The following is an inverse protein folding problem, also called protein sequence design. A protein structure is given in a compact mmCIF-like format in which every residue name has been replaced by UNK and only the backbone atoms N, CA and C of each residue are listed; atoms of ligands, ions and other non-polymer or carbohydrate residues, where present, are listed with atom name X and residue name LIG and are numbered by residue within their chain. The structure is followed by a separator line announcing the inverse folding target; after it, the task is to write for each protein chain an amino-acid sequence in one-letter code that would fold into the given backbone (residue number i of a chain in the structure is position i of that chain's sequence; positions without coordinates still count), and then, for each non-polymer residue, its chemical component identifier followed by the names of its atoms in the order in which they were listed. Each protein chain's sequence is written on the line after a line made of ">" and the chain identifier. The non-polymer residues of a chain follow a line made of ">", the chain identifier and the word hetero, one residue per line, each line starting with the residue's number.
data_IF_905696736984
#
_entry.id   IF_905696736984
#
_cell.length_a   1.000
_cell.length_b   1.000
_cell.length_c   1.000
_cell.angle_alpha   90.00
_cell.angle_beta   90.00
_cell.angle_gamma   90.00
#
_symmetry.space_group_name_H-M   'P 1'
#
loop_
_entity.id
_entity.type
_entity.pdbx_description
1 polymer ?
#
# COMPACT_ATOMS: atom_id res chain seq x y z
N UNK A 1 0.79 0.91 -29.43
CA UNK A 1 0.98 1.92 -28.40
C UNK A 1 1.48 1.71 -27.36
N UNK A 2 2.49 1.13 -26.51
CA UNK A 2 2.77 1.06 -25.29
C UNK A 2 3.65 2.81 -24.49
N UNK A 3 2.44 3.15 -24.03
CA UNK A 3 2.55 4.09 -23.43
C UNK A 3 3.71 3.59 -22.21
N UNK A 4 4.68 4.12 -21.97
CA UNK A 4 5.31 4.16 -20.46
C UNK A 4 4.84 4.80 -19.59
N UNK A 5 3.74 5.50 -19.50
CA UNK A 5 3.16 5.85 -18.65
C UNK A 5 1.91 4.93 -17.93
N UNK A 6 1.97 3.63 -18.67
CA UNK A 6 1.42 2.35 -18.36
C UNK A 6 1.87 1.59 -17.41
N UNK A 7 2.71 1.53 -17.07
CA UNK A 7 4.10 0.50 -16.55
C UNK A 7 4.02 1.53 -15.05
N UNK A 8 3.78 3.05 -15.21
CA UNK A 8 3.96 3.83 -13.46
C UNK A 8 3.08 2.96 -12.29
N UNK A 9 1.36 2.45 -12.95
CA UNK A 9 0.54 2.14 -11.55
C UNK A 9 1.64 0.81 -11.53
N UNK A 10 1.88 -0.19 -12.20
CA UNK A 10 2.38 -1.48 -12.03
C UNK A 10 3.22 -1.13 -11.06
N UNK A 11 4.55 -0.48 -11.25
CA UNK A 11 5.49 -0.15 -10.86
C UNK A 11 4.83 -0.15 -8.94
N UNK A 12 4.38 1.22 -9.20
CA UNK A 12 3.93 2.27 -7.82
C UNK A 12 3.38 0.49 -7.13
N UNK A 13 2.13 -0.07 -7.70
CA UNK A 13 1.79 -1.26 -7.27
C UNK A 13 2.72 -2.39 -6.42
N UNK A 14 3.18 -2.87 -7.13
CA UNK A 14 4.27 -3.34 -6.74
C UNK A 14 5.46 -2.93 -5.28
N UNK A 15 5.78 -1.72 -5.63
CA UNK A 15 6.28 -1.12 -4.72
C UNK A 15 5.52 -0.76 -3.12
N UNK A 16 4.40 -0.43 -3.32
CA UNK A 16 3.27 -0.54 -1.89
C UNK A 16 3.20 -1.73 -1.54
N UNK A 17 3.01 -2.83 -2.26
CA UNK A 17 2.75 -4.33 -1.86
C UNK A 17 4.09 -4.71 -1.23
N UNK A 18 4.96 -4.48 -1.61
CA UNK A 18 6.48 -4.87 -1.22
C UNK A 18 6.80 -4.53 0.00
N UNK A 19 6.59 -3.19 0.28
CA UNK A 19 6.35 -2.61 1.54
C UNK A 19 5.72 -3.55 2.34
N UNK A 20 3.97 -3.37 1.98
CA UNK A 20 3.16 -3.69 3.33
C UNK A 20 3.46 -5.07 3.73
N UNK A 21 3.78 -6.24 2.75
CA UNK A 21 4.21 -7.30 3.01
C UNK A 21 5.23 -7.08 3.83
N UNK A 22 6.56 -6.40 3.79
CA UNK A 22 7.45 -6.48 4.06
C UNK A 22 6.75 -6.10 5.94
N UNK A 23 6.79 -4.96 6.40
CA UNK A 23 6.23 -4.75 7.29
C UNK A 23 5.47 -5.62 8.31
N UNK A 24 4.28 -5.96 7.15
CA UNK A 24 3.30 -7.33 7.48
C UNK A 24 4.30 -8.73 8.23
N UNK A 25 5.43 -9.07 7.52
CA UNK A 25 6.22 -10.20 7.83
C UNK A 25 6.79 -10.02 9.18
N UNK A 26 7.42 -8.13 9.33
CA UNK A 26 8.03 -7.96 11.08
C UNK A 26 7.00 -8.24 11.81
N UNK A 27 5.88 -7.08 11.58
CA UNK A 27 4.75 -7.81 12.61
C UNK A 27 4.54 -9.26 12.94
N UNK A 28 4.19 -9.83 11.94
CA UNK A 28 3.90 -11.34 12.08
C UNK A 28 4.96 -12.08 12.93
N UNK A 29 6.55 -11.82 12.59
CA UNK A 29 7.52 -12.34 13.37
C UNK A 29 8.25 -11.82 15.00
N UNK A 30 7.36 -11.16 14.58
CA UNK A 30 7.52 -10.38 16.35
C UNK A 30 6.44 -10.77 17.55
N UNK A 31 4.82 -10.67 16.81
CA UNK A 31 4.62 -10.77 17.94
C UNK A 31 3.49 -12.19 17.98
N UNK A 32 3.93 -12.75 16.48
CA UNK A 32 3.24 -14.18 16.61
C UNK A 32 1.62 -14.70 15.85
N UNK A 33 1.48 -15.15 15.48
CA UNK A 33 0.13 -15.13 14.64
C UNK A 33 -0.91 -15.49 14.82
N UNK A 34 -1.09 -15.49 16.62
CA UNK A 34 -2.08 -15.89 17.64
C UNK A 34 -2.44 -14.40 18.49
N UNK A 35 -1.64 -13.27 18.49
CA UNK A 35 -1.54 -12.06 19.39
C UNK A 35 -2.73 -11.28 18.89
N UNK A 36 -3.59 -10.97 19.66
CA UNK A 36 -4.80 -9.94 19.34
C UNK A 36 -4.42 -8.59 18.67
N UNK A 37 -2.91 -7.91 19.08
CA UNK A 37 -2.89 -6.91 18.43
C UNK A 37 -2.09 -7.48 16.85
N UNK A 38 -1.85 -9.12 16.77
CA UNK A 38 -1.67 -9.06 14.79
C UNK A 38 -3.03 -9.55 14.55
N UNK A 39 -4.26 -9.78 14.96
CA UNK A 39 -5.29 -10.05 14.21
C UNK A 39 -5.67 -8.71 14.10
N UNK A 40 -5.61 -7.79 14.90
CA UNK A 40 -6.06 -6.49 14.34
C UNK A 40 -5.14 -5.42 13.61
N UNK A 41 -3.99 -6.09 13.14
CA UNK A 41 -3.38 -5.41 11.77
C UNK A 41 -3.99 -6.39 10.36
N UNK A 42 -4.53 -7.25 10.54
CA UNK A 42 -4.90 -7.86 9.23
C UNK A 42 -6.10 -7.56 8.43
N UNK A 43 -6.96 -6.41 9.18
CA UNK A 43 -7.83 -5.34 9.02
C UNK A 43 -7.32 -4.34 8.10
N UNK A 44 -6.17 -3.91 8.57
CA UNK A 44 -5.58 -2.31 8.50
C UNK A 44 -4.70 -3.83 6.60
N UNK A 45 -4.28 -4.27 6.58
CA UNK A 45 -3.41 -5.15 5.86
C UNK A 45 -4.18 -5.60 4.49
N UNK A 46 -5.66 -6.10 4.73
CA UNK A 46 -6.81 -6.17 3.67
C UNK A 46 -7.03 -4.84 3.47
N UNK A 47 -7.14 -4.04 3.99
CA UNK A 47 -7.69 -2.32 3.37
C UNK A 47 -6.47 -2.22 2.70
N UNK A 48 -5.40 -2.18 2.71
CA UNK A 48 -4.46 -0.82 2.23
C UNK A 48 -3.92 -2.22 0.54
N UNK A 49 -4.01 -3.46 0.74
CA UNK A 49 -3.79 -4.27 -0.40
C UNK A 49 -4.82 -4.12 -1.46
N UNK A 50 -6.37 -4.01 -0.84
CA UNK A 50 -7.55 -3.66 -1.44
C UNK A 50 -7.62 -2.38 -2.52
N UNK A 51 -6.98 -0.67 -1.83
CA UNK A 51 -7.05 0.07 -2.04
C UNK A 51 -5.65 0.36 -2.80
N UNK A 52 -4.96 -0.59 -3.02
CA UNK A 52 -3.55 -0.19 -3.83
C UNK A 52 -4.08 -0.65 -5.26
N UNK A 53 -4.77 -1.81 -5.13
CA UNK A 53 -5.32 -2.73 -5.98
C UNK A 53 -6.15 -1.94 -6.64
N UNK A 54 -7.27 -1.27 -6.20
CA UNK A 54 -8.14 -0.02 -7.10
C UNK A 54 -7.82 1.13 -7.30
N UNK A 55 -6.68 1.73 -7.13
CA UNK A 55 -5.90 2.59 -7.34
C UNK A 55 -5.57 2.33 -8.30
N UNK A 56 -4.66 1.26 -8.62
CA UNK A 56 -3.91 1.06 -9.66
C UNK A 56 -4.74 0.77 -10.79
N UNK A 57 -6.02 0.03 -10.71
CA UNK A 57 -7.26 0.16 -11.79
C UNK A 57 -7.48 1.50 -12.31
N UNK A 58 -8.04 1.98 -10.94
CA UNK A 58 -8.41 3.61 -11.52
C UNK A 58 -7.53 4.50 -12.40
N UNK A 59 -6.10 4.39 -11.44
CA UNK A 59 -5.19 5.56 -12.52
C UNK A 59 -4.81 4.80 -14.06
N UNK A 60 -4.78 3.51 -13.88
CA UNK A 60 -4.68 2.54 -15.42
C UNK A 60 -5.30 3.46 -16.40
N UNK A 61 -7.13 2.96 -16.03
CA UNK A 61 -8.27 3.83 -17.04
C UNK A 61 -8.10 5.31 -16.55
N UNK A 62 -7.87 5.89 -16.28
CA UNK A 62 -7.67 7.24 -16.05
C UNK A 62 -6.25 7.84 -17.25
N UNK A 63 -5.04 6.88 -16.97
CA UNK A 63 -4.14 7.48 -18.59
C UNK A 63 -4.64 6.65 -19.59
N UNK A 64 -5.56 5.80 -19.52
CA UNK A 64 -5.68 5.20 -20.80
C UNK A 64 -6.76 6.37 -21.56
N UNK A 65 -7.59 7.11 -20.75
CA UNK A 65 -8.59 8.09 -21.06
C UNK A 65 -8.63 9.21 -21.53
N UNK A 66 -7.15 9.54 -20.59
CA UNK A 66 -6.78 10.90 -20.43
C UNK A 66 -5.23 11.24 -20.80
N UNK A 67 -4.62 11.89 -21.36
CA UNK A 67 -3.74 12.28 -21.50
C UNK A 67 -2.90 13.26 -20.50
N UNK A 68 -2.16 12.27 -19.81
CA UNK A 68 -1.51 12.90 -18.26
C UNK A 68 -0.19 13.56 -18.68
N UNK A 69 -0.46 15.22 -18.55
CA UNK A 69 1.07 16.23 -18.92
C UNK A 69 1.86 15.98 -18.13
N UNK A 70 3.80 15.82 -18.20
CA UNK A 70 4.53 15.79 -17.59
C UNK A 70 4.92 15.96 -16.18
N UNK A 71 3.96 17.31 -16.10
CA UNK A 71 4.14 17.96 -14.33
C UNK A 71 2.43 17.58 -13.81
N UNK A 72 2.13 16.44 -14.03
CA UNK A 72 1.44 15.96 -13.24
C UNK A 72 1.57 14.18 -12.64
N UNK A 73 2.63 14.22 -13.31
CA UNK A 73 2.92 12.68 -13.09
C UNK A 73 3.32 12.45 -11.45
N UNK A 74 4.17 13.33 -10.97
CA UNK A 74 4.54 13.21 -9.52
C UNK A 74 3.06 12.95 -9.23
N UNK A 75 2.14 13.32 -9.15
CA UNK A 75 0.74 13.14 -8.46
C UNK A 75 0.26 11.75 -8.54
N UNK A 76 0.96 11.30 -9.74
CA UNK A 76 0.30 9.64 -9.65
C UNK A 76 0.58 8.40 -8.19
N UNK A 77 1.83 9.03 -7.56
CA UNK A 77 2.28 8.68 -6.40
C UNK A 77 2.00 8.63 -5.36
N UNK A 78 0.85 9.81 -5.09
CA UNK A 78 0.12 10.38 -3.85
C UNK A 78 -0.75 9.13 -3.11
N UNK A 79 -1.13 8.60 -3.87
CA UNK A 79 -2.58 7.76 -3.74
C UNK A 79 -1.68 6.56 -2.87
N UNK A 80 -0.76 6.00 -3.48
CA UNK A 80 0.03 4.79 -2.84
C UNK A 80 1.17 5.10 -1.40
N UNK A 81 1.50 6.81 -1.91
CA UNK A 81 2.06 6.88 -0.21
C UNK A 81 0.83 7.04 0.98
N UNK A 82 -0.31 7.45 0.53
CA UNK A 82 -0.87 7.64 1.56
C UNK A 82 -1.49 6.10 2.01
N UNK A 83 -1.61 5.17 1.28
CA UNK A 83 -1.70 3.85 1.10
C UNK A 83 -0.79 2.95 2.34
N UNK A 84 0.57 3.31 1.73
CA UNK A 84 1.62 3.08 2.59
C UNK A 84 1.88 3.68 4.06
N UNK A 85 1.08 4.69 4.33
CA UNK A 85 1.33 5.61 4.88
C UNK A 85 0.64 4.90 6.43
N UNK A 86 -0.78 4.75 5.50
CA UNK A 86 -1.73 3.95 6.46
C UNK A 86 -0.88 3.05 6.89
N UNK A 87 -0.67 1.75 6.12
CA UNK A 87 -0.70 0.55 6.36
C UNK A 87 1.06 0.72 7.76
N UNK A 88 1.95 1.04 7.41
CA UNK A 88 2.92 1.60 8.08
C UNK A 88 2.61 2.25 9.94
N UNK A 89 1.69 2.98 10.00
CA UNK A 89 1.44 3.38 10.95
C UNK A 89 0.08 2.30 11.61
N UNK A 90 -0.50 1.62 11.20
CA UNK A 90 -1.35 0.45 11.79
C UNK A 90 -0.22 -0.52 12.40
N UNK A 91 1.19 -0.64 11.59
CA UNK A 91 1.87 -2.09 12.14
C UNK A 91 2.52 -1.30 13.46
N UNK A 92 2.88 0.14 13.03
CA UNK A 92 3.97 0.33 14.50
C UNK A 92 2.56 0.50 15.32
N UNK A 93 1.31 0.99 15.45
CA UNK A 93 0.34 0.37 16.28
C UNK A 93 0.55 -0.70 17.15
N UNK A 94 0.25 -1.62 16.10
CA UNK A 94 0.12 -2.90 16.58
C UNK A 94 1.45 -3.42 17.32
N UNK A 95 2.71 -3.33 17.06
CA UNK A 95 4.08 -3.46 17.90
C UNK A 95 3.97 -2.52 19.19
N UNK A 96 3.15 -1.42 19.43
CA UNK A 96 3.64 -0.25 20.27
C UNK A 96 2.09 -0.84 21.03
N UNK A 97 1.04 -1.30 20.66
CA UNK A 97 0.02 -1.80 21.85
C UNK A 97 0.57 -2.95 21.77
N UNK A 98 0.78 -3.59 21.71
CA UNK A 98 1.90 -5.37 22.26
C UNK A 98 2.66 -5.30 22.83
N UNK A 99 3.55 -4.35 23.53
CA UNK A 99 4.77 -3.75 24.20
C UNK A 99 3.67 -3.72 25.53
N UNK A 100 3.03 -3.11 25.61
CA UNK A 100 2.56 -1.85 26.92
C UNK A 100 1.33 -3.12 27.46
N UNK A 101 1.02 -4.27 26.92
CA UNK A 101 0.61 -5.07 27.24
C UNK A 101 1.02 -6.46 27.76
#
# INVERSE_FOLDING_TARGET
>A
MNDPLLLIPLVLWLFTYGVTSFFHQIVKKKLGVHSESYENLRLPNFISNLLNSIVSVCLLLYIMNRSVPPEYTTYLTVPYFGITAYYITSAFRALKDARNN
#
